data_IF_360466737448
#
_entry.id   IF_360466737448
#
_cell.length_a   1.000
_cell.length_b   1.000
_cell.length_c   1.000
_cell.angle_alpha   90.00
_cell.angle_beta   90.00
_cell.angle_gamma   90.00
#
_symmetry.space_group_name_H-M   'P 1'
#
loop_
_entity.id
_entity.type
_entity.pdbx_description
1 polymer ?
#
# COMPACT_ATOMS: atom_id res chain seq x y z
N UNK A 1 -6.80 -16.22 14.41
CA UNK A 1 -7.62 -15.66 13.62
C UNK A 1 -7.77 -14.43 14.69
N UNK A 2 -8.43 -14.79 15.76
CA UNK A 2 -9.18 -13.56 16.78
C UNK A 2 -8.05 -12.55 17.03
N UNK A 3 -6.86 -12.86 17.15
CA UNK A 3 -5.65 -12.01 17.18
C UNK A 3 -5.40 -10.90 16.13
N UNK A 4 -5.68 -11.22 14.93
CA UNK A 4 -5.89 -10.47 13.25
C UNK A 4 -7.33 -9.56 13.64
N UNK A 5 -8.41 -10.16 14.18
CA UNK A 5 -9.52 -8.96 14.18
C UNK A 5 -9.18 -7.93 15.22
N UNK A 6 -8.39 -8.10 16.00
CA UNK A 6 -7.96 -7.16 17.12
C UNK A 6 -7.26 -6.46 16.81
N UNK A 7 -6.25 -7.03 16.03
CA UNK A 7 -4.81 -5.83 15.59
C UNK A 7 -5.54 -5.23 13.92
N UNK A 8 -6.89 -5.29 13.52
CA UNK A 8 -7.53 -4.52 12.89
C UNK A 8 -8.30 -3.74 13.17
N UNK A 9 -8.78 -3.90 14.01
CA UNK A 9 -9.84 -2.61 15.20
C UNK A 9 -9.02 -1.86 15.49
N UNK A 10 -7.99 -2.35 16.41
CA UNK A 10 -6.86 -1.68 16.64
C UNK A 10 -6.21 -0.16 15.45
N UNK A 11 -5.75 -0.84 14.62
CA UNK A 11 -5.33 -0.06 12.94
C UNK A 11 -6.49 0.64 12.85
N UNK A 12 -8.16 0.26 12.79
CA UNK A 12 -8.71 1.17 12.17
C UNK A 12 -9.14 2.06 13.33
N UNK A 13 -8.77 2.58 14.70
CA UNK A 13 -8.84 3.28 15.52
C UNK A 13 -7.76 4.20 15.15
N UNK A 14 -6.54 3.92 15.13
CA UNK A 14 -5.43 4.51 14.94
C UNK A 14 -5.12 5.21 13.64
N UNK A 15 -5.32 4.46 12.88
CA UNK A 15 -4.87 5.47 11.32
C UNK A 15 -6.22 5.85 11.38
N UNK A 16 -7.37 6.06 11.82
CA UNK A 16 -8.72 7.40 12.06
C UNK A 16 -7.60 8.46 12.59
N UNK A 17 -7.29 8.44 13.51
CA UNK A 17 -6.78 9.53 14.23
C UNK A 17 -5.31 9.86 13.31
N UNK A 18 -4.88 9.43 13.07
CA UNK A 18 -3.42 9.44 12.22
C UNK A 18 -4.13 10.45 10.82
N UNK A 19 -4.79 9.91 10.25
CA UNK A 19 -5.96 10.60 9.33
C UNK A 19 -5.96 11.91 9.46
N UNK A 20 -6.68 12.36 10.69
CA UNK A 20 -7.67 13.35 11.02
C UNK A 20 -5.87 14.41 11.47
N UNK A 21 -4.59 14.20 12.34
CA UNK A 21 -3.73 14.29 12.45
C UNK A 21 -3.19 15.26 10.72
N UNK A 22 -2.70 14.17 10.18
CA UNK A 22 -2.57 14.82 9.11
C UNK A 22 -3.36 15.26 7.99
N UNK A 23 -4.07 15.46 7.97
CA UNK A 23 -5.16 16.48 7.02
C UNK A 23 -5.23 17.83 8.20
N UNK A 24 -4.57 18.31 9.18
CA UNK A 24 -4.70 19.74 9.97
C UNK A 24 -3.19 20.45 8.75
N UNK A 25 -2.64 19.45 8.08
CA UNK A 25 -1.20 19.79 7.57
C UNK A 25 -1.70 19.93 5.95
N UNK A 26 -2.69 19.29 5.46
CA UNK A 26 -2.98 19.27 4.31
C UNK A 26 -3.18 20.48 3.64
N UNK A 27 -2.75 21.11 2.51
CA UNK A 27 -2.61 22.27 1.83
C UNK A 27 -2.54 23.63 3.00
N UNK A 28 -1.76 23.32 3.95
CA UNK A 28 -1.32 24.68 4.88
C UNK A 28 0.46 24.74 5.01
N UNK A 29 0.63 24.17 3.71
CA UNK A 29 2.37 24.62 3.59
C UNK A 29 3.28 23.95 4.68
N UNK A 30 2.88 22.83 5.29
CA UNK A 30 4.20 22.40 6.39
C UNK A 30 5.55 22.31 5.44
N UNK A 31 6.32 22.45 6.66
CA UNK A 31 7.80 22.54 6.71
C UNK A 31 8.23 21.06 5.89
N UNK A 32 9.40 21.10 4.83
CA UNK A 32 9.70 19.89 4.20
C UNK A 32 11.16 19.96 4.76
N UNK A 33 11.79 18.76 4.89
CA UNK A 33 12.89 18.58 4.96
C UNK A 33 12.92 17.80 3.18
N UNK A 34 14.53 16.74 3.04
CA UNK A 34 14.78 15.90 1.84
C UNK A 34 15.73 14.85 2.24
N UNK A 35 15.26 13.47 2.13
CA UNK A 35 15.87 12.18 2.53
C UNK A 35 16.30 11.90 1.54
N UNK A 36 18.00 12.40 0.74
CA UNK A 36 18.08 12.16 -0.59
C UNK A 36 17.43 12.74 -1.57
N UNK A 37 16.21 11.92 -2.39
CA UNK A 37 15.30 12.63 -3.49
C UNK A 37 14.37 12.38 -2.82
N UNK A 38 13.50 12.08 -1.37
CA UNK A 38 11.88 11.98 -1.13
C UNK A 38 11.85 12.98 -0.22
N UNK A 39 10.76 13.65 -0.20
CA UNK A 39 10.75 15.21 0.67
C UNK A 39 9.93 14.32 1.78
N UNK A 40 10.38 14.85 3.07
CA UNK A 40 9.48 14.51 4.51
C UNK A 40 8.71 15.61 4.84
N UNK A 41 7.48 15.57 5.55
CA UNK A 41 7.47 16.84 5.64
C UNK A 41 6.84 16.89 7.47
N UNK A 42 6.63 18.21 8.33
CA UNK A 42 6.08 18.16 9.30
C UNK A 42 4.90 17.37 9.44
N UNK A 43 3.88 17.46 8.70
CA UNK A 43 2.60 16.13 8.95
C UNK A 43 3.54 14.65 8.92
N UNK A 44 4.74 14.01 8.33
CA UNK A 44 4.82 12.77 8.18
C UNK A 44 5.10 12.46 9.34
N UNK A 45 6.18 13.33 10.07
CA UNK A 45 6.69 13.28 11.62
C UNK A 45 5.92 13.06 12.21
N UNK A 46 4.50 14.21 12.43
CA UNK A 46 3.71 13.88 13.24
C UNK A 46 3.16 13.20 13.26
N UNK A 47 2.63 12.38 12.32
CA UNK A 47 1.82 11.13 11.62
C UNK A 47 2.61 10.20 12.62
N UNK A 48 4.01 9.98 12.29
CA UNK A 48 5.13 8.67 13.01
C UNK A 48 5.15 8.90 14.11
N UNK A 49 4.83 10.01 15.20
CA UNK A 49 4.97 10.10 16.01
C UNK A 49 3.85 9.42 17.19
N UNK A 50 2.77 9.81 16.43
CA UNK A 50 1.16 9.65 17.08
C UNK A 50 1.37 8.06 16.95
N UNK A 51 1.18 7.33 15.49
CA UNK A 51 1.43 5.63 15.13
C UNK A 51 2.16 5.09 16.41
N UNK A 52 3.71 5.27 16.18
CA UNK A 52 4.41 4.44 16.80
C UNK A 52 4.21 4.66 18.56
N UNK A 53 3.17 5.75 19.22
CA UNK A 53 3.55 6.03 20.29
C UNK A 53 1.74 5.30 20.62
N UNK A 54 1.08 5.52 20.23
CA UNK A 54 -0.01 4.67 20.05
C UNK A 54 -0.08 3.22 19.99
N UNK A 55 0.52 2.59 18.66
CA UNK A 55 0.64 1.36 18.22
C UNK A 55 1.30 0.50 19.67
N UNK A 56 2.73 0.88 19.86
CA UNK A 56 3.64 0.01 20.80
C UNK A 56 3.08 0.10 22.35
N UNK A 57 2.25 1.51 22.57
CA UNK A 57 1.69 1.24 23.77
C UNK A 57 0.01 0.33 23.69
N UNK A 58 -0.12 -0.31 22.91
CA UNK A 58 -1.36 -0.93 22.70
C UNK A 58 -0.81 -2.49 22.30
N UNK A 59 0.50 -2.59 21.79
CA UNK A 59 1.04 -3.65 21.56
C UNK A 59 2.45 -3.93 21.73
N UNK A 60 2.88 -3.21 22.72
CA UNK A 60 4.25 -3.57 23.85
C UNK A 60 5.64 -4.54 23.36
N UNK A 61 5.06 -5.72 22.85
CA UNK A 61 5.92 -6.83 22.30
C UNK A 61 6.24 -6.65 21.23
N UNK A 62 5.19 -5.76 20.28
CA UNK A 62 5.73 -6.06 18.49
C UNK A 62 6.79 -4.99 17.91
N UNK A 63 7.50 -5.41 17.24
CA UNK A 63 8.23 -4.47 16.69
C UNK A 63 7.64 -3.58 15.64
N UNK A 64 8.57 -2.42 15.42
CA UNK A 64 8.29 -0.96 14.31
C UNK A 64 8.91 -1.16 13.36
N UNK A 65 8.54 -1.19 12.06
CA UNK A 65 8.91 -0.55 10.71
C UNK A 65 8.39 0.56 10.24
N UNK A 66 9.30 1.59 9.92
CA UNK A 66 8.11 3.05 9.41
C UNK A 66 9.41 3.71 8.56
N UNK A 67 8.85 4.08 7.75
CA UNK A 67 9.18 5.27 6.36
C UNK A 67 10.33 5.99 7.52
N UNK A 68 9.91 7.17 8.33
CA UNK A 68 10.53 8.25 8.83
C UNK A 68 11.45 8.01 10.24
N UNK A 69 11.43 6.63 10.84
CA UNK A 69 11.99 5.97 12.04
C UNK A 69 12.57 4.88 12.08
N UNK A 70 13.94 4.48 12.62
CA UNK A 70 14.23 3.23 12.82
C UNK A 70 13.75 2.28 13.40
N UNK A 71 14.34 1.26 12.44
CA UNK A 71 13.27 0.41 12.89
C UNK A 71 13.44 -0.65 14.29
N UNK A 72 12.54 -0.92 14.84
CA UNK A 72 13.00 -1.74 16.22
C UNK A 72 12.57 -2.89 15.86
N UNK A 73 13.29 -4.04 16.78
CA UNK A 73 12.77 -5.61 16.52
C UNK A 73 11.40 -5.67 17.87
N UNK A 74 10.96 -6.69 17.26
CA UNK A 74 9.71 -7.44 18.54
C UNK A 74 10.76 -8.05 19.38
N UNK A 75 9.78 -7.71 21.19
CA UNK A 75 10.38 -8.52 22.29
C UNK A 75 9.31 -9.49 22.28
N UNK A 76 9.86 -10.54 21.50
CA UNK A 76 8.77 -11.94 22.19
C UNK A 76 8.76 -13.08 20.96
N UNK A 77 8.53 -14.36 21.56
CA UNK A 77 8.51 -15.78 20.64
C UNK A 77 7.93 -15.72 18.80
N UNK A 78 6.97 -15.01 19.10
CA UNK A 78 6.16 -14.82 17.95
C UNK A 78 6.40 -13.68 16.90
N UNK A 79 7.33 -13.17 16.29
CA UNK A 79 7.64 -12.65 15.73
C UNK A 79 6.92 -11.57 15.04
N UNK A 80 5.94 -10.72 15.79
CA UNK A 80 4.83 -9.68 15.12
C UNK A 80 5.94 -8.49 15.00
N UNK A 81 5.29 -7.62 14.12
CA UNK A 81 5.87 -6.42 13.69
C UNK A 81 4.74 -5.05 12.89
N UNK A 82 4.66 -3.88 13.65
CA UNK A 82 3.86 -3.02 12.91
C UNK A 82 4.89 -2.80 11.33
N UNK A 83 4.38 -2.28 10.26
CA UNK A 83 4.89 -1.61 9.27
C UNK A 83 4.01 -0.64 8.68
N UNK A 84 4.86 0.41 8.82
CA UNK A 84 4.07 1.85 8.61
C UNK A 84 4.63 2.82 7.42
N UNK A 85 3.56 3.52 6.65
CA UNK A 85 4.25 4.67 6.41
C UNK A 85 2.97 5.94 6.70
N UNK A 86 3.61 6.82 7.02
CA UNK A 86 3.02 7.64 7.85
C UNK A 86 1.56 8.68 7.01
N UNK A 87 2.58 8.82 5.91
CA UNK A 87 1.81 9.57 4.65
C UNK A 87 2.19 8.86 3.05
N UNK A 88 1.75 8.07 2.73
CA UNK A 88 2.28 7.17 1.72
C UNK A 88 1.62 8.39 0.15
N UNK A 89 2.57 8.72 -0.42
CA UNK A 89 2.27 10.04 -1.44
C UNK A 89 2.33 11.31 -1.02
N UNK A 90 3.40 11.34 -0.22
CA UNK A 90 3.98 13.19 0.28
C UNK A 90 4.24 14.19 -0.68
N UNK A 91 4.54 13.43 -1.64
CA UNK A 91 4.45 14.02 -2.87
C UNK A 91 3.09 15.07 -3.53
N UNK A 92 2.28 13.92 -3.76
CA UNK A 92 0.63 14.17 -4.00
C UNK A 92 -0.16 15.72 -2.80
N UNK A 93 0.30 15.09 -1.05
CA UNK A 93 0.25 15.57 0.17
C UNK A 93 0.55 17.13 -0.30
N UNK A 94 1.97 16.79 -0.34
CA UNK A 94 2.67 18.60 -0.56
C UNK A 94 2.05 19.25 -1.48
N UNK A 95 1.28 18.42 -2.83
CA UNK A 95 0.77 19.01 -3.46
C UNK A 95 -0.75 19.89 -3.62
N UNK A 96 -0.97 19.55 -2.39
CA UNK A 96 -2.81 19.53 -1.93
C UNK A 96 -3.50 18.49 -3.09
N UNK A 97 -2.75 17.72 -3.57
CA UNK A 97 -3.80 16.31 -4.24
C UNK A 97 -4.46 15.31 -3.22
N UNK A 98 -5.32 14.94 -3.75
CA UNK A 98 -6.33 14.27 -3.15
C UNK A 98 -5.78 12.73 -2.70
N UNK A 99 -4.65 12.53 -3.66
CA UNK A 99 -3.92 10.78 -3.70
C UNK A 99 -2.97 10.41 -2.68
N UNK A 100 -2.90 10.46 -1.64
CA UNK A 100 -2.60 9.92 -0.23
C UNK A 100 -3.14 9.39 0.59
N UNK A 101 -2.56 8.71 1.18
CA UNK A 101 -2.92 8.08 2.55
C UNK A 101 -2.08 7.87 3.72
N UNK A 102 -2.33 7.13 4.90
CA UNK A 102 -1.94 6.51 6.07
C UNK A 102 -1.82 5.13 6.06
N UNK A 103 -0.75 4.68 5.57
CA UNK A 103 -0.66 2.69 5.75
C UNK A 103 -0.24 2.57 7.18
N UNK A 104 -0.72 1.23 7.33
CA UNK A 104 -0.93 0.45 8.54
C UNK A 104 -0.77 -1.07 8.33
N UNK A 105 0.03 -2.19 8.35
CA UNK A 105 0.24 -3.28 8.59
C UNK A 105 0.43 -3.91 10.06
N UNK A 106 -0.17 -5.36 10.33
CA UNK A 106 0.74 -5.88 11.44
C UNK A 106 1.35 -7.18 10.05
N UNK A 107 2.27 -7.47 10.41
CA UNK A 107 3.19 -8.45 9.98
C UNK A 107 3.46 -9.85 11.00
N UNK A 108 3.13 -11.16 10.91
CA UNK A 108 3.39 -12.17 11.05
C UNK A 108 3.62 -13.13 10.42
N UNK A 109 4.58 -13.98 11.02
CA UNK A 109 5.61 -15.19 10.22
C UNK A 109 5.21 -14.80 9.01
N UNK A 110 5.93 -13.40 8.66
CA UNK A 110 6.81 -12.80 7.34
C UNK A 110 4.83 -12.31 6.23
N UNK A 111 4.26 -12.37 6.73
CA UNK A 111 2.76 -12.02 5.79
C UNK A 111 2.22 -10.97 6.73
N UNK A 112 1.27 -10.30 5.90
CA UNK A 112 0.47 -9.38 7.12
C UNK A 112 -0.59 -9.71 6.99
N UNK A 113 -1.09 -9.87 8.35
CA UNK A 113 -2.09 -10.05 9.18
C UNK A 113 -3.56 -9.45 9.42
N UNK A 114 -3.04 -8.35 9.59
CA UNK A 114 -4.33 -6.96 9.24
C UNK A 114 -3.84 -6.11 8.89
N UNK A 115 -4.63 -5.06 8.12
CA UNK A 115 -3.99 -3.53 7.15
C UNK A 115 -4.97 -2.78 6.83
N UNK A 116 -4.41 -1.58 7.11
CA UNK A 116 -5.53 -0.25 6.91
C UNK A 116 -4.64 0.42 6.05
N UNK A 117 -5.64 1.25 5.35
CA UNK A 117 -5.30 2.33 4.57
C UNK A 117 -6.20 3.60 4.79
N UNK A 118 -6.03 4.50 5.16
CA UNK A 118 -6.82 5.81 5.57
C UNK A 118 -6.37 6.89 4.61
N UNK A 119 -7.54 6.87 3.69
CA UNK A 119 -7.44 8.15 2.76
C UNK A 119 -8.48 9.56 2.98
N UNK A 120 -8.09 10.49 3.86
CA UNK A 120 -9.12 10.84 4.66
C UNK A 120 -9.59 11.76 3.67
N UNK A 121 -8.68 12.72 2.77
CA UNK A 121 -9.10 13.35 1.84
C UNK A 121 -9.94 13.20 0.61
N UNK A 122 -10.09 11.74 0.59
CA UNK A 122 -10.72 11.22 -0.27
C UNK A 122 -12.17 10.40 0.80
N UNK A 123 -12.17 10.42 1.57
CA UNK A 123 -13.37 9.70 2.39
C UNK A 123 -13.37 8.25 2.73
N UNK A 124 -12.14 7.77 2.22
CA UNK A 124 -11.84 6.30 2.27
C UNK A 124 -11.05 5.20 3.20
N UNK A 125 -11.40 4.53 3.13
CA UNK A 125 -11.02 3.22 4.38
C UNK A 125 -10.85 2.01 3.37
N UNK A 126 -9.53 1.69 2.85
CA UNK A 126 -9.69 -0.09 3.05
C UNK A 126 -9.06 -0.40 4.40
N UNK A 127 -9.18 -2.05 4.91
CA UNK A 127 -9.18 -2.54 5.23
C UNK A 127 -9.00 -4.02 4.94
N UNK A 128 -8.49 -4.69 5.92
CA UNK A 128 -8.69 -6.38 5.66
C UNK A 128 -7.58 -7.24 7.21
N UNK A 129 -8.73 -8.16 7.58
CA UNK A 129 -7.47 -8.87 8.48
C UNK A 129 -7.19 -10.40 7.59
N UNK A 130 -6.50 -11.21 7.58
CA UNK A 130 -5.66 -12.16 7.28
C UNK A 130 -7.37 -13.35 7.02
N UNK A 131 -8.14 -13.23 8.42
CA UNK A 131 -9.52 -14.71 8.47
C UNK A 131 -10.43 -13.74 7.96
N UNK A 132 -10.57 -12.35 7.21
CA UNK A 132 -11.34 -11.51 6.73
C UNK A 132 -11.50 -11.39 5.32
N UNK A 133 -12.71 -10.50 4.62
CA UNK A 133 -12.45 -10.24 3.54
C UNK A 133 -12.04 -8.43 3.25
N UNK A 134 -11.26 -7.96 2.28
CA UNK A 134 -11.31 -6.66 2.03
C UNK A 134 -12.52 -5.59 1.84
N UNK A 135 -12.03 -4.89 2.71
CA UNK A 135 -13.68 -3.83 2.89
C UNK A 135 -13.15 -2.19 2.20
N UNK A 136 -14.01 -1.49 2.11
CA UNK A 136 -14.09 -0.18 1.39
C UNK A 136 -14.90 0.86 2.32
N UNK A 137 -14.99 1.29 3.38
CA UNK A 137 -15.82 1.46 3.81
C UNK A 137 -16.97 0.83 4.54
N UNK A 138 -16.59 -0.11 5.12
CA UNK A 138 -17.25 -1.18 5.62
C UNK A 138 -17.94 -2.31 4.66
N UNK A 139 -18.11 -2.18 3.29
CA UNK A 139 -18.07 -2.83 2.31
C UNK A 139 -17.23 -3.44 1.24
N UNK A 140 -17.53 -5.04 1.70
CA UNK A 140 -17.04 -5.79 0.88
C UNK A 140 -16.58 -5.49 -0.48
N UNK A 141 -15.30 -5.57 -0.73
CA UNK A 141 -14.79 -5.61 -2.59
C UNK A 141 -13.87 -6.33 -2.92
N UNK A 142 -13.85 -6.47 -4.48
CA UNK A 142 -13.49 -7.50 -5.25
C UNK A 142 -12.89 -6.88 -6.30
N UNK A 143 -11.83 -7.42 -6.30
CA UNK A 143 -11.23 -7.09 -7.43
C UNK A 143 -11.80 -7.36 -8.97
N UNK A 144 -10.82 -6.77 -10.13
CA UNK A 144 -12.03 -6.76 -11.53
C UNK A 144 -11.24 -8.28 -11.89
N UNK A 145 -11.80 -9.37 -12.38
CA UNK A 145 -11.18 -9.77 -13.61
C UNK A 145 -11.63 -9.95 -15.50
N UNK A 146 -10.67 -9.98 -15.66
CA UNK A 146 -10.92 -10.04 -17.17
C UNK A 146 -11.16 -11.18 -17.52
N UNK A 147 -12.61 -11.34 -18.30
CA UNK A 147 -13.26 -12.38 -18.73
C UNK A 147 -12.38 -12.66 -20.11
N UNK A 148 -11.69 -11.90 -21.04
CA UNK A 148 -11.09 -12.18 -22.27
C UNK A 148 -9.76 -11.52 -22.31
N UNK A 149 -8.93 -12.51 -23.12
CA UNK A 149 -7.46 -11.91 -23.14
C UNK A 149 -7.46 -10.57 -24.07
N UNK A 150 -8.52 -10.61 -25.15
CA UNK A 150 -8.50 -9.10 -25.68
C UNK A 150 -9.34 -7.64 -25.15
N UNK A 151 -10.02 -8.14 -24.03
CA UNK A 151 -10.40 -6.95 -22.87
C UNK A 151 -9.25 -5.83 -22.68
N UNK A 152 -9.96 -4.81 -23.15
CA UNK A 152 -8.71 -3.57 -22.50
C UNK A 152 -9.15 -3.62 -21.16
N UNK A 153 -7.57 -3.06 -20.72
CA UNK A 153 -7.12 -3.34 -19.49
C UNK A 153 -7.20 -1.56 -19.06
N UNK A 154 -7.52 -1.42 -17.90
CA UNK A 154 -7.37 0.09 -17.59
C UNK A 154 -6.26 -0.22 -16.30
N UNK A 155 -4.96 0.84 -16.73
CA UNK A 155 -3.97 0.51 -15.77
C UNK A 155 -3.88 2.09 -15.49
N UNK A 156 -3.05 1.67 -14.05
CA UNK A 156 -2.24 3.25 -13.52
C UNK A 156 -1.26 2.40 -13.82
N UNK A 157 -0.03 3.29 -13.44
CA UNK A 157 1.47 3.31 -13.64
C UNK A 157 2.19 4.76 -13.61
N UNK A 158 3.60 4.53 -12.90
CA UNK A 158 4.80 5.70 -13.19
C UNK A 158 4.82 5.90 -14.55
N UNK A 159 4.65 6.94 -15.28
CA UNK A 159 4.60 7.75 -16.81
C UNK A 159 6.25 6.98 -17.37
N UNK A 160 7.35 6.48 -16.97
CA UNK A 160 8.28 5.89 -17.42
C UNK A 160 8.07 5.13 -17.98
N UNK A 161 7.51 3.97 -17.18
CA UNK A 161 7.04 2.31 -17.29
C UNK A 161 6.17 2.25 -18.62
N UNK A 162 4.87 3.46 -18.43
CA UNK A 162 4.31 3.42 -19.29
C UNK A 162 4.47 4.33 -20.62
N UNK A 163 5.51 4.67 -20.84
CA UNK A 163 6.29 5.37 -22.31
C UNK A 163 6.89 4.43 -22.59
N UNK A 164 7.35 3.00 -21.60
CA UNK A 164 8.42 2.01 -22.57
C UNK A 164 7.50 0.54 -22.51
N UNK A 165 6.06 0.84 -21.85
CA UNK A 165 5.33 -0.64 -22.89
C UNK A 165 4.37 -0.08 -24.05
N UNK A 166 3.31 1.48 -24.01
CA UNK A 166 2.81 1.89 -24.82
C UNK A 166 3.09 1.65 -26.43
N UNK A 167 1.37 0.74 -27.06
CA UNK A 167 2.20 0.56 -28.48
C UNK A 167 2.66 -0.94 -28.09
N UNK A 168 2.86 -1.92 -27.47
CA UNK A 168 3.66 -2.84 -27.41
C UNK A 168 3.26 -3.94 -26.90
N UNK A 169 1.80 -3.33 -26.27
CA UNK A 169 0.80 -4.03 -25.59
C UNK A 169 -0.03 -5.46 -26.68
N UNK A 170 0.00 -6.64 -26.37
CA UNK A 170 -0.91 -7.45 -27.26
C UNK A 170 -2.43 -7.10 -27.28
N UNK A 171 -2.81 -6.61 -26.24
CA UNK A 171 -4.24 -5.68 -26.22
C UNK A 171 -4.63 -4.27 -26.11
N UNK A 172 -5.90 -4.06 -26.38
CA UNK A 172 -5.76 -2.15 -25.50
C UNK A 172 -5.51 -1.92 -24.23
N UNK A 173 -4.55 -0.94 -23.61
CA UNK A 173 -4.84 0.19 -22.32
C UNK A 173 -5.70 1.17 -22.23
N UNK A 174 -6.35 1.06 -21.54
CA UNK A 174 -7.05 2.50 -20.86
C UNK A 174 -5.98 2.94 -20.35
N UNK A 175 -4.81 4.04 -20.05
CA UNK A 175 -4.45 4.38 -18.99
C UNK A 175 -4.46 5.50 -18.13
N UNK A 176 -5.51 4.92 -17.20
CA UNK A 176 -5.55 6.03 -16.14
C UNK A 176 -4.68 7.02 -15.23
N UNK A 177 -4.81 7.62 -14.80
CA UNK A 177 -4.23 9.04 -14.31
C UNK A 177 -3.07 8.23 -13.66
N UNK A 178 -1.94 8.49 -13.67
CA UNK A 178 -0.91 8.12 -12.27
C UNK A 178 -1.28 8.61 -10.76
N UNK A 179 -1.31 7.49 -10.18
CA UNK A 179 -1.73 7.75 -8.39
C UNK A 179 -0.50 7.48 -7.92
N UNK A 180 0.07 9.08 -7.20
CA UNK A 180 1.26 9.07 -6.64
C UNK A 180 1.73 7.83 -5.51
N UNK A 181 0.48 7.73 -4.42
CA UNK A 181 0.40 6.95 -3.23
C UNK A 181 -0.01 5.20 -4.01
N UNK A 182 1.32 4.57 -3.63
CA UNK A 182 1.54 3.27 -4.18
C UNK A 182 0.57 2.40 -3.41
N UNK A 183 -0.01 2.35 -2.06
CA UNK A 183 -0.23 1.55 -1.39
C UNK A 183 -1.63 2.16 -1.85
N UNK A 184 -2.39 3.37 -2.13
CA UNK A 184 -3.62 4.07 -2.39
C UNK A 184 -3.88 3.63 -3.98
N UNK A 185 -3.15 3.39 -4.51
CA UNK A 185 -3.31 2.59 -6.05
C UNK A 185 -3.44 1.14 -6.11
N UNK A 186 -2.09 0.47 -5.06
CA UNK A 186 -3.25 -1.06 -5.10
C UNK A 186 -4.33 -1.25 -4.17
N UNK A 187 -4.94 -0.23 -3.66
CA UNK A 187 -6.19 -0.63 -3.42
C UNK A 187 -7.75 -0.50 -4.07
N UNK A 188 -6.82 0.83 -4.99
CA UNK A 188 -8.17 0.83 -6.41
C UNK A 188 -7.69 -0.38 -7.21
N UNK A 189 -7.26 -1.16 -7.39
CA UNK A 189 -6.74 -2.45 -8.09
C UNK A 189 -7.98 -3.34 -6.89
N UNK A 190 -7.95 -3.35 -5.72
CA UNK A 190 -8.83 -4.23 -4.96
C UNK A 190 -9.92 -4.09 -4.81
N UNK A 191 -10.49 -2.42 -4.98
CA UNK A 191 -11.59 -2.31 -4.77
C UNK A 191 -12.55 -2.18 -6.89
N UNK A 192 -11.47 -2.74 -7.89
CA UNK A 192 -12.07 -2.79 -9.20
C UNK A 192 -12.16 -1.55 -9.78
N UNK A 193 -11.56 -0.77 -9.36
CA UNK A 193 -11.63 0.86 -9.88
C UNK A 193 -10.18 0.33 -11.23
N UNK A 194 -9.25 0.02 -10.54
CA UNK A 194 -8.19 -0.52 -11.65
C UNK A 194 -8.26 -2.01 -11.86
N UNK A 195 -7.97 -2.27 -13.51
CA UNK A 195 -8.00 -3.58 -13.39
C UNK A 195 -6.32 -4.49 -12.66
N UNK A 196 -5.63 -3.10 -12.98
CA UNK A 196 -4.03 -3.84 -12.49
C UNK A 196 -2.97 -2.26 -12.70
N UNK A 197 -1.87 -2.94 -12.25
CA UNK A 197 -0.56 -1.83 -11.86
C UNK A 197 0.38 -2.46 -12.11
N UNK A 198 1.50 -1.55 -12.41
CA UNK A 198 3.13 -2.05 -12.74
C UNK A 198 3.99 -0.67 -11.82
N UNK A 199 4.33 -1.59 -10.36
CA UNK A 199 5.47 -0.77 -9.89
C UNK A 199 6.40 -1.18 -10.21
N UNK A 200 7.23 0.39 -10.63
CA UNK A 200 8.50 0.40 -10.78
C UNK A 200 9.79 -0.49 -9.78
N UNK A 201 10.87 -0.31 -9.77
CA UNK A 201 11.82 -0.88 -8.36
C UNK A 201 11.86 -0.08 -7.50
N UNK A 202 12.52 -0.35 -6.64
CA UNK A 202 12.23 0.44 -5.28
C UNK A 202 11.54 0.73 -4.42
N UNK A 203 10.15 0.02 -4.28
CA UNK A 203 8.82 0.21 -3.68
C UNK A 203 9.19 -0.75 -2.27
N UNK A 204 9.42 -0.25 -0.79
CA UNK A 204 9.53 -0.61 0.58
C UNK A 204 8.52 -0.98 1.15
N UNK A 205 8.63 -2.21 1.83
CA UNK A 205 7.44 -2.90 2.55
C UNK A 205 6.70 -2.03 3.49
N UNK A 206 6.79 -0.45 3.44
CA UNK A 206 5.47 0.30 4.09
C UNK A 206 4.92 0.73 2.87
N UNK A 207 5.10 0.79 1.73
CA UNK A 207 4.87 1.30 0.59
C UNK A 207 3.52 0.46 -0.08
N UNK A 208 3.71 -1.02 0.11
CA UNK A 208 3.06 -2.03 -0.04
C UNK A 208 2.13 -3.00 1.17
N UNK A 209 2.64 -3.11 2.43
CA UNK A 209 2.36 -4.25 3.36
C UNK A 209 1.11 -4.44 3.36
N UNK A 210 0.23 -3.43 3.79
CA UNK A 210 -1.27 -3.39 4.05
C UNK A 210 -2.10 -3.51 2.83
N UNK A 211 -1.71 -2.74 1.13
CA UNK A 211 -2.28 -3.17 0.38
C UNK A 211 -2.40 -3.96 0.04
N UNK A 212 -1.04 -5.20 0.07
CA UNK A 212 -0.84 -6.55 -0.54
C UNK A 212 -1.77 -7.12 0.30
N UNK A 213 -2.14 -7.21 1.68
CA UNK A 213 -3.24 -7.89 2.43
C UNK A 213 -4.85 -7.48 1.55
N UNK A 214 -4.85 -6.28 1.67
CA UNK A 214 -6.21 -5.89 1.02
C UNK A 214 -6.75 -6.20 -0.05
N UNK A 215 -5.24 -6.52 -1.19
CA UNK A 215 -5.58 -6.72 -2.42
C UNK A 215 -5.73 -8.62 -2.43
N UNK A 216 -5.28 -9.22 -1.36
CA UNK A 216 -5.13 -11.06 -1.40
C UNK A 216 -6.46 -11.12 -1.04
N UNK A 217 -6.99 -10.12 0.28
CA UNK A 217 -8.34 -11.11 0.54
C UNK A 217 -9.43 -10.12 -0.30
N UNK A 218 -9.09 -9.05 -1.60
CA UNK A 218 -10.07 -9.00 -2.58
C UNK A 218 -10.01 -9.73 -3.84
N UNK A 219 -9.17 -11.06 -3.75
CA UNK A 219 -8.88 -11.81 -4.54
C UNK A 219 -7.69 -11.44 -5.37
N UNK A 220 -7.27 -10.61 -5.24
CA UNK A 220 -6.15 -9.86 -6.34
C UNK A 220 -4.91 -10.63 -5.67
N UNK A 221 -3.64 -10.03 -6.99
CA UNK A 221 -2.34 -10.83 -6.01
C UNK A 221 -1.32 -9.69 -6.48
N UNK A 222 -0.12 -9.26 -5.42
CA UNK A 222 0.67 -8.81 -5.74
C UNK A 222 1.81 -9.44 -5.79
N UNK A 223 2.30 -9.57 -6.70
CA UNK A 223 3.85 -10.58 -7.60
C UNK A 223 4.87 -9.52 -8.03
N UNK A 224 6.01 -10.37 -7.58
CA UNK A 224 7.25 -9.64 -8.64
C UNK A 224 7.49 -9.99 -9.88
N UNK A 225 8.21 -10.08 -11.16
CA UNK A 225 8.69 -11.02 -12.22
C UNK A 225 9.07 -12.62 -11.57
N UNK A 226 9.64 -12.74 -10.35
CA UNK A 226 9.93 -13.90 -9.77
C UNK A 226 9.07 -14.41 -9.48
N UNK A 227 8.64 -15.90 -9.27
CA UNK A 227 7.68 -16.45 -8.71
C UNK A 227 7.20 -16.79 -7.51
N UNK A 228 7.83 -16.03 -6.74
CA UNK A 228 7.90 -16.01 -5.01
C UNK A 228 6.95 -15.48 -4.64
N UNK A 229 6.04 -15.79 -3.34
CA UNK A 229 5.28 -14.91 -2.06
C UNK A 229 6.57 -13.99 -2.26
N UNK A 230 5.63 -12.28 -1.85
CA UNK A 230 6.26 -11.58 -0.59
C UNK A 230 6.46 -12.19 0.34
N UNK A 231 7.25 -11.83 1.09
CA UNK A 231 7.73 -11.68 2.52
C UNK A 231 8.35 -10.79 3.49
N UNK A 232 7.63 -10.30 4.05
CA UNK A 232 7.91 -9.14 4.73
C UNK A 232 9.09 -9.65 6.21
N UNK A 233 10.46 -9.10 6.31
CA UNK A 233 10.94 -9.41 7.56
C UNK A 233 11.49 -8.47 8.68
N UNK A 234 11.78 -8.53 9.47
CA UNK A 234 11.67 -7.11 10.41
C UNK A 234 13.38 -6.54 10.16
N UNK A 235 13.80 -6.60 9.04
CA UNK A 235 14.77 -5.60 8.46
C UNK A 235 13.95 -5.02 6.63
N UNK A 236 13.91 -3.98 6.87
CA UNK A 236 13.67 -3.36 5.71
C UNK A 236 13.77 -3.85 3.89
N UNK A 237 12.80 -4.01 3.06
CA UNK A 237 13.34 -4.80 1.97
C UNK A 237 13.27 -3.52 0.85
N UNK A 238 13.63 -3.20 -0.10
CA UNK A 238 13.29 -2.89 -1.43
C UNK A 238 12.96 -3.76 -2.12
N UNK A 239 11.95 -3.90 -2.90
CA UNK A 239 11.42 -4.78 -3.77
C UNK A 239 11.67 -4.24 -5.39
N UNK A 240 11.97 -5.21 -6.18
CA UNK A 240 12.06 -5.23 -7.92
C UNK A 240 10.76 -4.46 -8.94
N UNK A 241 10.57 -4.90 -9.67
CA UNK A 241 9.42 -4.62 -10.54
C UNK A 241 7.88 -5.68 -9.77
N UNK A 242 7.29 -5.39 -9.61
CA UNK A 242 5.66 -5.49 -9.27
C UNK A 242 4.98 -5.52 -10.07
N UNK A 243 3.84 -6.16 -10.21
CA UNK A 243 2.53 -6.43 -10.77
C UNK A 243 1.48 -6.51 -9.84
N UNK A 244 0.36 -6.07 -9.78
CA UNK A 244 -0.62 -6.33 -9.52
C UNK A 244 -2.16 -5.97 -10.35
N UNK A 245 -2.86 -7.40 -9.73
CA UNK A 245 -4.29 -7.41 -10.37
C UNK A 245 -5.09 -8.99 -10.34
N UNK A 246 -5.81 -8.87 -10.46
CA UNK A 246 -6.88 -10.71 -10.97
C UNK A 246 -5.64 -11.40 -11.12
N UNK A 247 -5.78 -12.72 -10.65
CA UNK A 247 -4.40 -13.31 -11.34
C UNK A 247 -4.46 -13.62 -12.92
N UNK A 248 -5.93 -14.15 -13.39
CA UNK A 248 -5.40 -13.94 -14.59
C UNK A 248 -5.03 -12.80 -15.56
N UNK A 249 -4.79 -11.27 -14.69
CA UNK A 249 -4.65 -10.28 -15.29
C UNK A 249 -3.12 -10.09 -14.94
N UNK A 250 -2.77 -10.67 -14.05
CA UNK A 250 -1.18 -10.84 -13.30
C UNK A 250 -0.50 -11.45 -14.38
N UNK A 251 -0.71 -12.61 -14.70
CA UNK A 251 -0.32 -12.97 -16.06
C UNK A 251 0.13 -11.85 -17.32
N UNK A 252 -0.75 -11.42 -17.36
CA UNK A 252 -0.68 -10.09 -18.85
C UNK A 252 0.66 -9.20 -18.26
N UNK A 253 0.29 -8.94 -17.53
CA UNK A 253 1.12 -7.48 -16.48
C UNK A 253 2.33 -8.09 -16.71
N UNK A 254 2.69 -9.10 -16.19
CA UNK A 254 3.83 -9.95 -16.37
C UNK A 254 4.73 -9.62 -17.65
N UNK A 255 4.25 -10.20 -18.73
CA UNK A 255 4.52 -9.88 -19.91
C UNK A 255 4.66 -8.45 -20.31
N UNK A 256 3.77 -7.75 -20.14
CA UNK A 256 3.87 -5.95 -20.34
C UNK A 256 5.27 -5.26 -19.61
N UNK A 257 5.68 -6.19 -17.83
CA UNK A 257 6.89 -5.23 -17.39
C UNK A 257 7.76 -5.50 -17.84
N UNK A 258 7.91 -7.24 -18.61
CA UNK A 258 9.26 -7.06 -19.28
C UNK A 258 9.64 -6.51 -20.08
N UNK A 259 8.95 -5.97 -20.85
CA UNK A 259 8.79 -4.89 -22.33
C UNK A 259 9.47 -3.74 -21.33
N UNK A 260 9.55 -3.43 -20.18
CA UNK A 260 9.92 -2.49 -19.46
C UNK A 260 11.18 -2.13 -18.69
N UNK A 261 11.57 -3.54 -18.68
CA UNK A 261 12.54 -3.89 -18.21
C UNK A 261 13.97 -3.72 -19.14
#
# INVERSE_FOLDING_TARGET
MADAEDDLDLLREVAAEAGRIAARFWRRDPRVWWKGQSPVSEADLAVDAYLSSALLSARPGYGWISEETAARPSDGGEERFFVVDPIDGTRAFLRGEPTWCVSIAVVSGGRPVAGVLDAPSLGEVFAASAGGTAELNGTAIAVRSSGEPSETLRLSMPEPMRRQIAGRTQAPVDYAPNIPSLALRLAMVACGRLDGTLVGARANDWDIAAADLILERAGGVLAGLDTGPHLYNPVPRRHGVLVAGAPDIVERLRAYAALAA
#
